data_IF_999094292455
#
_entry.id   IF_999094292455
#
_cell.length_a   1.000
_cell.length_b   1.000
_cell.length_c   1.000
_cell.angle_alpha   90.00
_cell.angle_beta   90.00
_cell.angle_gamma   90.00
#
_symmetry.space_group_name_H-M   'P 1'
#
loop_
_entity.id
_entity.type
_entity.pdbx_description
1 polymer ?
#
# COMPACT_ATOMS: atom_id res chain seq x y z
N UNK A 1 12.55 16.59 25.71
CA UNK A 1 12.49 14.90 24.58
C UNK A 1 11.23 14.75 25.04
N UNK A 2 10.73 14.85 25.69
CA UNK A 2 9.33 14.24 26.30
C UNK A 2 8.23 15.36 26.10
N UNK A 3 8.21 16.65 26.20
CA UNK A 3 7.62 17.80 26.46
C UNK A 3 6.17 17.63 25.74
N UNK A 4 6.19 16.67 24.21
CA UNK A 4 5.08 16.68 23.63
C UNK A 4 3.90 15.61 24.63
N UNK A 5 4.40 15.46 25.84
CA UNK A 5 3.46 13.99 25.92
C UNK A 5 2.51 14.96 26.95
N UNK A 6 2.80 15.74 27.48
CA UNK A 6 1.62 16.86 28.11
C UNK A 6 0.99 17.98 27.81
N UNK A 7 1.29 17.96 26.02
CA UNK A 7 1.05 18.25 25.07
C UNK A 7 -0.48 18.13 24.67
N UNK A 8 -1.92 18.69 24.54
CA UNK A 8 -3.10 18.06 24.22
C UNK A 8 -3.17 17.83 22.42
N UNK A 9 -2.43 18.78 22.01
CA UNK A 9 -2.13 18.67 20.46
C UNK A 9 -1.31 17.82 19.98
N UNK A 10 -0.60 17.26 20.57
CA UNK A 10 0.40 16.25 20.35
C UNK A 10 -0.28 14.67 20.27
N UNK A 11 -1.33 14.51 21.00
CA UNK A 11 -2.47 13.25 21.15
C UNK A 11 -3.48 13.71 20.23
N UNK A 12 -3.77 14.98 19.96
CA UNK A 12 -4.81 14.27 18.75
C UNK A 12 -4.03 14.48 17.18
N UNK A 13 -3.14 14.87 16.96
CA UNK A 13 -1.66 14.63 15.78
C UNK A 13 -1.91 13.42 16.45
N UNK A 14 -1.42 12.52 16.81
CA UNK A 14 -0.86 11.16 17.06
C UNK A 14 -1.99 10.63 16.55
N UNK A 15 -3.54 10.61 17.29
CA UNK A 15 -4.89 9.93 17.22
C UNK A 15 -4.82 9.92 15.66
N UNK A 16 -4.65 11.13 14.87
CA UNK A 16 -5.37 11.78 13.33
C UNK A 16 -4.18 10.63 12.47
N UNK A 17 -2.87 10.93 12.98
CA UNK A 17 -2.10 10.17 12.31
C UNK A 17 -1.88 8.45 12.44
N UNK A 18 -2.35 8.42 13.34
CA UNK A 18 -2.45 6.43 13.61
C UNK A 18 -3.56 6.18 12.51
N UNK A 19 -4.78 6.94 12.64
CA UNK A 19 -6.30 6.34 12.01
C UNK A 19 -5.48 6.52 10.35
N UNK A 20 -5.24 7.80 10.07
CA UNK A 20 -4.80 8.14 8.44
C UNK A 20 -3.80 6.76 7.86
N UNK A 21 -2.94 6.55 8.83
CA UNK A 21 -1.89 5.54 8.34
C UNK A 21 -2.59 4.09 8.29
N UNK A 22 -3.47 3.90 9.39
CA UNK A 22 -4.48 2.58 9.33
C UNK A 22 -5.17 2.96 7.84
N UNK A 23 -6.23 3.62 7.91
CA UNK A 23 -6.43 3.70 6.58
C UNK A 23 -5.69 3.88 5.35
N UNK A 24 -5.01 4.27 5.18
CA UNK A 24 -3.86 4.26 3.99
C UNK A 24 -3.10 2.56 3.42
N UNK A 25 -2.85 2.16 5.29
CA UNK A 25 -2.70 0.81 5.29
C UNK A 25 -3.26 -0.14 4.63
N UNK A 26 -4.83 -0.01 4.38
CA UNK A 26 -5.48 -1.14 4.45
C UNK A 26 -5.31 -1.46 2.80
N UNK A 27 -4.84 -0.99 2.07
CA UNK A 27 -4.20 -0.93 0.64
C UNK A 27 -3.48 -1.82 0.69
N UNK A 28 -2.29 -1.32 1.67
CA UNK A 28 -1.38 -2.71 2.06
C UNK A 28 -1.33 -3.63 2.22
N UNK A 29 -2.34 -3.95 3.10
CA UNK A 29 -2.46 -5.13 3.82
C UNK A 29 -3.22 -6.27 2.63
N UNK A 30 -4.04 -6.03 2.30
CA UNK A 30 -4.53 -6.60 1.06
C UNK A 30 -3.40 -6.87 -0.18
N UNK A 31 -2.41 -6.06 -0.77
CA UNK A 31 -1.74 -5.97 -1.54
C UNK A 31 -0.51 -7.29 -1.04
N UNK A 32 -0.01 -7.11 0.56
CA UNK A 32 0.74 -8.10 0.74
C UNK A 32 0.48 -9.24 0.91
N UNK A 33 -1.33 -9.31 1.54
CA UNK A 33 -1.98 -10.64 1.53
C UNK A 33 -2.05 -11.58 -0.28
N UNK A 34 -1.66 -10.78 -1.48
CA UNK A 34 -1.99 -11.15 -2.38
C UNK A 34 -0.36 -11.60 -2.81
N UNK A 35 0.80 -10.85 -2.77
CA UNK A 35 1.59 -10.99 -2.84
C UNK A 35 2.18 -12.24 -2.28
N UNK A 36 1.96 -12.45 -0.38
CA UNK A 36 2.20 -13.61 -0.07
C UNK A 36 1.27 -14.47 -0.24
N UNK A 37 0.28 -14.54 -0.26
CA UNK A 37 -1.12 -15.53 -1.17
C UNK A 37 0.01 -16.95 -2.47
N UNK A 38 1.07 -16.25 -2.74
CA UNK A 38 1.97 -17.23 -3.84
C UNK A 38 2.74 -17.88 -3.28
N UNK A 39 3.16 -17.01 -1.94
CA UNK A 39 4.42 -18.21 -0.96
C UNK A 39 3.27 -19.81 -0.61
N UNK A 40 4.59 -21.15 -0.64
CA UNK A 40 4.27 -21.74 0.35
C UNK A 40 3.43 -21.68 1.82
N UNK A 41 1.87 -22.26 1.58
CA UNK A 41 1.31 -22.08 3.20
C UNK A 41 2.19 -21.69 4.10
N UNK A 42 3.42 -22.60 4.61
CA UNK A 42 3.73 -22.67 5.69
C UNK A 42 4.97 -21.19 5.76
N UNK A 43 4.77 -20.26 4.51
CA UNK A 43 5.60 -19.67 4.32
C UNK A 43 4.75 -18.01 4.48
N UNK A 44 3.58 -18.29 4.20
CA UNK A 44 2.63 -17.11 4.03
C UNK A 44 2.59 -16.38 5.57
N UNK A 45 2.20 -16.62 6.77
CA UNK A 45 2.30 -16.21 7.60
C UNK A 45 3.64 -15.12 8.10
N UNK A 46 4.73 -16.38 8.06
CA UNK A 46 6.22 -15.30 8.32
C UNK A 46 6.42 -14.21 7.22
N UNK A 47 5.64 -14.26 6.19
CA UNK A 47 5.80 -13.34 4.95
C UNK A 47 5.17 -12.24 5.28
N UNK A 48 3.88 -12.26 5.58
CA UNK A 48 3.15 -11.57 5.88
C UNK A 48 3.39 -10.48 7.58
N UNK A 49 4.10 -11.26 8.19
CA UNK A 49 4.79 -10.25 9.77
C UNK A 49 5.94 -9.55 9.41
N UNK A 50 6.68 -10.59 8.11
CA UNK A 50 8.18 -9.92 7.87
C UNK A 50 7.91 -9.17 6.85
N UNK A 51 7.10 -9.07 6.53
CA UNK A 51 6.41 -7.91 5.01
C UNK A 51 6.27 -6.74 5.89
N UNK A 52 4.75 -6.64 6.73
CA UNK A 52 4.79 -5.52 7.77
C UNK A 52 5.92 -4.88 8.42
N UNK A 53 6.63 -5.55 9.08
CA UNK A 53 7.68 -5.16 9.50
C UNK A 53 8.88 -4.48 8.98
N UNK A 54 9.20 -4.99 8.21
CA UNK A 54 10.16 -4.45 6.40
C UNK A 54 9.26 -3.04 6.30
N UNK A 55 7.58 -3.03 6.37
CA UNK A 55 7.37 -1.83 5.18
C UNK A 55 7.36 -0.69 6.72
N UNK A 56 7.30 -1.42 8.25
CA UNK A 56 7.43 0.06 8.84
C UNK A 56 8.77 0.23 9.01
N UNK A 57 9.71 -0.61 8.87
CA UNK A 57 11.06 0.02 8.77
C UNK A 57 11.33 0.41 7.76
N UNK A 58 10.79 0.64 6.37
CA UNK A 58 11.47 1.53 5.43
C UNK A 58 10.47 2.94 5.67
N UNK A 59 9.36 3.04 6.07
CA UNK A 59 8.92 3.80 6.63
C UNK A 59 9.31 4.83 7.71
N UNK A 60 10.08 4.65 8.98
CA UNK A 60 10.48 4.93 9.69
C UNK A 60 12.47 5.42 8.99
N UNK A 61 12.47 4.81 8.70
CA UNK A 61 13.69 5.27 7.64
C UNK A 61 13.66 6.33 7.11
N UNK A 62 12.23 6.67 5.70
CA UNK A 62 12.05 7.88 5.13
C UNK A 62 11.84 9.00 6.13
N UNK A 63 10.60 8.26 7.56
CA UNK A 63 10.47 9.72 8.13
C UNK A 63 12.24 10.59 8.50
N UNK A 64 12.81 9.16 9.15
CA UNK A 64 14.06 9.75 9.46
C UNK A 64 15.13 10.66 8.75
N UNK A 65 15.10 10.01 7.18
CA UNK A 65 15.68 10.96 6.28
C UNK A 65 14.94 11.81 5.33
N UNK A 66 14.39 12.77 6.08
CA UNK A 66 13.26 13.69 5.58
C UNK A 66 13.70 15.30 4.89
N UNK A 67 15.32 15.14 5.73
CA UNK A 67 15.84 16.32 5.20
C UNK A 67 16.35 15.80 3.69
N UNK A 68 16.66 14.13 3.43
CA UNK A 68 17.38 13.82 2.03
C UNK A 68 15.45 14.04 1.06
N UNK A 69 14.17 13.77 1.80
CA UNK A 69 13.42 13.84 1.05
C UNK A 69 13.37 14.97 0.77
N UNK A 70 13.79 16.08 1.86
CA UNK A 70 13.33 17.76 0.74
C UNK A 70 13.81 17.66 -0.14
N UNK A 71 15.01 16.85 -0.46
CA UNK A 71 16.49 17.20 -1.53
C UNK A 71 15.46 16.57 -2.84
N UNK A 72 14.88 15.72 -2.56
CA UNK A 72 14.23 14.79 -3.75
C UNK A 72 12.96 15.78 -3.99
N UNK A 73 12.21 16.73 -3.76
CA UNK A 73 11.39 17.81 -4.44
C UNK A 73 11.74 18.72 -5.23
N UNK A 74 13.20 18.52 -5.02
CA UNK A 74 14.25 20.26 -5.59
C UNK A 74 13.70 19.59 -7.33
N UNK A 75 13.57 20.23 -8.25
CA UNK A 75 13.54 20.11 -9.55
C UNK A 75 15.40 19.63 -10.23
N UNK A 76 15.27 18.82 -10.56
CA UNK A 76 16.51 18.24 -11.51
C UNK A 76 16.58 18.57 -12.41
N UNK A 77 15.10 18.45 -13.64
CA UNK A 77 15.52 19.44 -14.79
C UNK A 77 14.02 19.77 -15.85
N UNK A 78 13.93 20.66 -16.38
CA UNK A 78 12.96 20.89 -16.86
C UNK A 78 12.34 20.02 -18.60
N UNK A 79 11.66 19.41 -18.72
CA UNK A 79 10.73 19.25 -20.23
C UNK A 79 9.74 19.19 -20.22
N UNK A 80 9.54 19.62 -21.42
CA UNK A 80 8.07 20.75 -22.10
C UNK A 80 7.52 21.35 -20.73
N UNK A 81 8.23 22.65 -20.51
CA UNK A 81 7.57 23.87 -19.32
C UNK A 81 7.26 23.01 -18.34
N UNK A 82 7.65 21.59 -17.52
CA UNK A 82 6.94 20.68 -16.58
C UNK A 82 8.67 20.68 -15.57
N UNK A 83 8.69 21.01 -14.05
CA UNK A 83 9.64 20.45 -13.28
C UNK A 83 9.76 19.36 -13.08
N UNK A 84 10.80 18.43 -13.43
CA UNK A 84 10.18 16.78 -13.07
C UNK A 84 11.66 17.22 -11.57
N UNK A 85 11.19 16.73 -10.46
CA UNK A 85 12.20 16.30 -9.26
C UNK A 85 12.24 14.63 -9.17
N UNK A 86 13.08 14.39 -8.13
CA UNK A 86 13.29 12.76 -8.31
C UNK A 86 12.02 12.17 -7.77
N UNK A 87 11.41 13.18 -6.69
CA UNK A 87 9.83 12.48 -6.56
C UNK A 87 8.89 12.13 -7.89
N UNK A 88 9.35 13.24 -8.72
CA UNK A 88 8.13 12.75 -9.83
C UNK A 88 8.71 11.11 -10.88
N UNK A 89 10.01 11.08 -10.82
CA UNK A 89 10.20 10.14 -10.81
C UNK A 89 9.91 8.82 -10.46
N UNK A 90 10.64 8.84 -9.04
CA UNK A 90 9.65 8.02 -8.08
C UNK A 90 8.54 7.05 -8.23
N UNK A 91 7.45 8.27 -7.71
CA UNK A 91 6.22 7.98 -8.61
C UNK A 91 5.78 7.73 -9.42
N UNK A 92 6.42 7.45 -11.04
CA UNK A 92 6.17 7.83 -12.53
C UNK A 92 6.80 6.08 -12.33
N UNK A 93 8.04 5.65 -11.83
CA UNK A 93 8.55 4.32 -12.25
C UNK A 93 7.64 3.18 -11.42
N UNK A 94 7.05 3.78 -9.94
CA UNK A 94 6.83 2.73 -8.71
C UNK A 94 4.75 3.04 -9.85
N UNK A 95 4.53 4.02 -10.63
CA UNK A 95 3.22 3.75 -10.50
C UNK A 95 3.33 2.72 -12.17
N UNK A 96 3.77 2.95 -12.77
CA UNK A 96 4.17 1.78 -14.08
C UNK A 96 4.24 0.35 -13.38
N UNK A 97 5.36 0.27 -12.49
CA UNK A 97 5.65 -1.12 -12.15
C UNK A 97 4.04 -1.31 -11.64
N UNK A 98 3.20 -0.47 -10.59
CA UNK A 98 1.99 -1.36 -9.83
C UNK A 98 0.94 -1.84 -11.45
N UNK A 99 0.89 -0.32 -12.49
CA UNK A 99 0.16 -1.33 -13.61
C UNK A 99 0.58 -2.24 -14.23
N UNK A 100 1.57 -2.29 -14.77
CA UNK A 100 1.95 -3.67 -15.09
C UNK A 100 1.89 -4.90 -14.52
N UNK A 101 2.17 -5.14 -12.86
CA UNK A 101 2.42 -5.94 -12.26
C UNK A 101 0.63 -6.27 -11.80
N UNK A 102 0.11 -5.05 -11.24
CA UNK A 102 -1.45 -5.85 -11.26
C UNK A 102 -2.16 -6.08 -12.30
N UNK A 103 -1.67 -5.71 -13.51
CA UNK A 103 -2.38 -6.17 -14.93
C UNK A 103 -2.00 -8.14 -15.43
N UNK A 104 -0.93 -7.63 -14.78
CA UNK A 104 -0.25 -9.30 -15.32
C UNK A 104 -1.10 -10.21 -14.04
N UNK A 105 -0.86 -9.77 -13.15
CA UNK A 105 -1.75 -10.69 -12.00
C UNK A 105 -3.44 -10.72 -12.50
N UNK A 106 -4.14 -9.98 -12.70
CA UNK A 106 -5.21 -10.04 -13.09
C UNK A 106 -5.37 -10.78 -14.05
N UNK A 107 -4.66 -10.75 -15.26
CA UNK A 107 -4.66 -11.93 -16.26
C UNK A 107 -4.01 -13.00 -15.88
N UNK A 108 -3.03 -13.71 -15.21
CA UNK A 108 -3.22 -14.78 -14.17
C UNK A 108 -3.73 -15.20 -13.22
N UNK A 109 -5.07 -14.73 -12.81
CA UNK A 109 -5.65 -14.75 -12.25
C UNK A 109 -7.18 -15.56 -13.14
N UNK A 110 -7.47 -14.77 -14.38
CA UNK A 110 -8.45 -14.92 -15.02
C UNK A 110 -8.43 -16.53 -15.86
N UNK A 111 -6.46 -16.57 -16.26
CA UNK A 111 -6.50 -17.59 -16.92
C UNK A 111 -6.40 -19.10 -16.36
N UNK A 112 -6.21 -18.99 -14.55
CA UNK A 112 -5.84 -20.46 -13.99
C UNK A 112 -7.48 -20.88 -13.49
N UNK A 113 -8.47 -20.12 -13.99
CA UNK A 113 -10.22 -20.85 -14.38
C UNK A 113 -9.75 -22.01 -15.36
N UNK A 114 -9.17 -22.01 -16.12
CA UNK A 114 -8.92 -22.77 -17.60
C UNK A 114 -8.35 -24.12 -17.38
N UNK A 115 -6.93 -24.30 -16.70
CA UNK A 115 -6.18 -25.20 -16.68
C UNK A 115 -5.67 -25.70 -15.20
N UNK A 116 -5.63 -26.82 -15.21
CA UNK A 116 -5.07 -27.60 -14.15
C UNK A 116 -3.67 -27.69 -13.79
N UNK A 117 -3.80 -27.19 -12.04
CA UNK A 117 -2.72 -27.20 -10.93
C UNK A 117 -1.81 -27.44 -11.13
N UNK A 118 -0.89 -28.46 -12.19
CA UNK A 118 0.25 -29.14 -12.22
C UNK A 118 1.35 -28.67 -12.58
N UNK A 119 1.38 -27.31 -13.50
CA UNK A 119 2.57 -27.62 -14.14
C UNK A 119 3.40 -26.12 -14.21
N UNK A 120 3.16 -24.98 -13.03
CA UNK A 120 3.75 -23.77 -13.03
C UNK A 120 3.71 -23.46 -11.66
N UNK A 121 4.49 -24.27 -10.78
CA UNK A 121 4.96 -24.04 -9.87
C UNK A 121 6.46 -23.22 -9.75
N UNK A 122 6.24 -21.66 -10.41
CA UNK A 122 7.24 -21.06 -10.57
C UNK A 122 7.82 -20.57 -9.40
N UNK A 123 8.79 -20.97 -8.97
CA UNK A 123 9.04 -20.86 -7.19
C UNK A 123 9.15 -19.50 -6.62
N UNK A 124 7.97 -18.99 -6.38
CA UNK A 124 8.14 -17.55 -6.08
C UNK A 124 9.45 -17.18 -4.82
N UNK A 125 10.26 -16.52 -5.13
CA UNK A 125 11.48 -16.17 -4.23
C UNK A 125 10.75 -16.42 -2.87
N UNK A 126 10.62 -16.17 -1.62
CA UNK A 126 10.33 -15.69 -0.29
C UNK A 126 11.06 -14.11 -0.20
N UNK A 127 12.45 -14.16 -0.71
CA UNK A 127 13.39 -12.90 -0.54
C UNK A 127 12.54 -11.70 -1.98
N UNK A 128 12.20 -12.72 -2.91
CA UNK A 128 11.89 -11.53 -4.01
C UNK A 128 10.25 -10.67 -3.88
N UNK A 129 9.54 -11.92 -3.01
CA UNK A 129 7.75 -11.23 -2.50
C UNK A 129 8.51 -10.11 -1.40
N UNK A 130 9.70 -9.98 -0.21
CA UNK A 130 9.85 -9.11 0.64
C UNK A 130 10.01 -7.99 -0.04
N UNK A 131 11.03 -8.22 -1.18
CA UNK A 131 11.46 -7.31 -2.14
C UNK A 131 10.48 -6.29 -2.49
N UNK A 132 9.67 -7.01 -3.37
CA UNK A 132 8.15 -6.32 -3.93
C UNK A 132 7.49 -5.73 -3.02
N UNK A 133 7.09 -5.71 -1.69
CA UNK A 133 6.30 -5.38 -0.62
C UNK A 133 7.50 -4.08 -0.18
N UNK A 134 8.53 -4.38 -0.43
CA UNK A 134 9.51 -3.34 0.39
C UNK A 134 9.56 -2.10 -0.67
N UNK A 135 9.53 -2.03 -1.93
CA UNK A 135 10.05 -1.26 -3.37
C UNK A 135 8.34 -0.36 -3.03
N UNK A 136 7.50 -1.35 -3.04
CA UNK A 136 6.03 -0.88 -3.06
C UNK A 136 5.47 -0.01 -1.75
N UNK A 137 5.74 -0.36 -0.69
CA UNK A 137 5.87 0.59 0.52
C UNK A 137 6.45 1.96 0.73
N UNK A 138 7.74 1.62 -0.03
CA UNK A 138 8.37 3.41 -0.57
C UNK A 138 7.74 3.77 -1.34
N UNK A 139 7.47 3.88 -3.03
CA UNK A 139 6.48 4.17 -2.98
C UNK A 139 4.96 4.80 -2.86
N UNK A 140 4.51 4.30 -1.96
CA UNK A 140 3.43 4.37 -1.63
C UNK A 140 3.89 5.52 -0.32
N UNK A 141 4.55 5.18 0.74
CA UNK A 141 5.25 5.82 1.71
C UNK A 141 5.31 7.32 1.39
N UNK A 142 6.00 7.72 0.34
CA UNK A 142 7.17 8.82 0.16
C UNK A 142 5.94 10.36 0.35
N UNK A 143 4.97 9.75 -0.76
CA UNK A 143 4.06 10.94 -0.36
C UNK A 143 3.23 11.28 1.14
N UNK A 144 2.85 10.01 1.79
CA UNK A 144 2.00 10.09 2.98
C UNK A 144 3.46 10.52 3.82
N UNK A 145 4.37 10.15 3.87
CA UNK A 145 5.44 10.58 4.70
C UNK A 145 5.60 12.11 4.43
N UNK A 146 5.73 12.97 3.43
CA UNK A 146 5.89 13.98 3.21
C UNK A 146 4.39 14.67 3.69
N UNK A 147 3.36 13.97 3.63
CA UNK A 147 2.07 14.80 4.30
C UNK A 147 2.03 14.86 5.52
N UNK A 148 2.47 14.02 6.43
CA UNK A 148 2.91 13.91 7.50
C UNK A 148 3.35 14.52 8.67
N UNK A 149 4.80 15.08 7.88
CA UNK A 149 5.64 16.02 8.17
C UNK A 149 5.12 17.60 8.12
N UNK A 150 3.76 17.83 7.09
CA UNK A 150 2.95 19.06 7.47
C UNK A 150 1.85 18.99 8.29
N UNK A 151 1.69 17.56 8.68
CA UNK A 151 0.69 17.98 10.04
C UNK A 151 1.00 17.74 11.59
N UNK A 152 2.41 17.33 11.69
CA UNK A 152 2.74 16.85 13.08
C UNK A 152 4.38 17.92 13.21
N UNK A 153 4.36 18.73 14.33
CA UNK A 153 5.52 18.88 14.80
C UNK A 153 6.47 18.32 15.28
N UNK A 154 6.43 16.44 16.00
CA UNK A 154 7.18 16.48 16.65
C UNK A 154 7.30 14.68 15.74
N UNK A 155 8.85 14.67 15.62
CA UNK A 155 9.07 13.31 14.66
C UNK A 155 8.79 12.12 15.80
N UNK A 156 9.02 12.03 16.86
CA UNK A 156 8.54 10.89 17.72
C UNK A 156 6.99 10.27 17.77
N UNK A 157 5.89 11.58 18.03
CA UNK A 157 4.30 11.36 17.48
C UNK A 157 3.96 10.43 16.27
N UNK A 158 4.89 10.86 15.06
CA UNK A 158 4.71 10.25 13.51
C UNK A 158 5.43 8.95 14.32
N UNK A 159 6.83 8.76 14.11
CA UNK A 159 7.25 7.31 14.54
C UNK A 159 6.34 6.32 15.51
N UNK A 160 5.78 7.15 16.35
CA UNK A 160 4.65 6.10 17.30
C UNK A 160 3.57 6.12 16.74
N UNK A 161 2.63 6.90 15.74
CA UNK A 161 2.13 6.93 14.66
C UNK A 161 1.90 6.02 13.88
N UNK A 162 3.02 5.74 13.27
CA UNK A 162 3.23 4.28 12.30
C UNK A 162 3.17 3.18 13.25
N UNK A 163 4.12 2.89 14.00
CA UNK A 163 4.18 1.66 14.79
C UNK A 163 3.11 1.24 15.56
N UNK A 164 1.70 2.51 15.88
CA UNK A 164 0.47 1.89 16.28
C UNK A 164 -0.04 1.51 15.15
N UNK A 165 -0.16 1.85 13.76
CA UNK A 165 -0.98 1.75 12.70
C UNK A 165 -0.02 0.43 12.25
N UNK A 166 1.29 0.17 12.33
CA UNK A 166 1.51 -1.29 11.91
C UNK A 166 1.02 -2.23 12.70
N UNK A 167 0.84 -2.08 13.80
CA UNK A 167 0.33 -3.23 14.60
C UNK A 167 -1.00 -3.43 14.92
N UNK A 168 -1.58 -2.35 14.73
CA UNK A 168 -3.36 -2.64 13.91
C UNK A 168 -3.27 -3.72 12.85
N UNK A 169 -2.37 -3.08 11.79
CA UNK A 169 -2.52 -3.71 10.67
C UNK A 169 -1.88 -5.19 10.83
N UNK A 170 -1.20 -5.79 12.00
CA UNK A 170 -0.26 -7.16 12.03
C UNK A 170 -1.80 -7.76 12.78
N UNK A 171 -2.45 -7.25 13.19
CA UNK A 171 -3.68 -8.04 13.53
C UNK A 171 -4.50 -8.36 12.57
N UNK A 172 -5.10 -7.24 11.66
CA UNK A 172 -5.61 -7.08 11.26
C UNK A 172 -5.44 -8.51 9.56
N UNK A 173 -4.32 -8.33 9.36
CA UNK A 173 -3.44 -8.76 8.23
C UNK A 173 -3.69 -10.51 7.75
N UNK A 174 -3.99 -11.30 8.88
CA UNK A 174 -4.18 -12.47 8.78
C UNK A 174 -5.98 -12.73 8.19
N UNK A 175 -6.88 -12.19 8.67
CA UNK A 175 -8.54 -12.27 8.25
C UNK A 175 -8.29 -11.60 7.50
N UNK A 176 -8.12 -10.75 6.96
CA UNK A 176 -8.10 -9.97 5.92
C UNK A 176 -7.52 -10.74 4.52
N UNK A 177 -6.79 -11.16 5.04
CA UNK A 177 -5.66 -11.89 3.86
C UNK A 177 -6.45 -13.70 3.56
N UNK A 178 -6.85 -13.51 4.74
CA UNK A 178 -7.82 -15.38 4.53
C UNK A 178 -9.32 -15.36 3.52
N UNK A 179 -9.94 -13.89 4.09
CA UNK A 179 -10.46 -13.47 3.40
C UNK A 179 -10.68 -13.26 2.24
N UNK A 180 -9.71 -12.67 1.49
CA UNK A 180 -9.27 -12.53 -0.17
C UNK A 180 -9.03 -13.76 -0.47
N UNK A 181 -8.15 -14.48 0.32
CA UNK A 181 -7.89 -16.08 -0.59
C UNK A 181 -8.75 -16.62 -0.94
N UNK A 182 -10.42 -16.58 0.17
CA UNK A 182 -11.36 -17.58 -0.15
C UNK A 182 -12.34 -16.57 -0.75
N UNK A 183 -11.72 -15.39 -1.43
CA UNK A 183 -12.82 -14.80 -2.63
C UNK A 183 -11.84 -14.10 -3.74
N UNK A 184 -11.91 -14.77 -4.94
CA UNK A 184 -11.25 -14.67 -6.25
C UNK A 184 -11.86 -13.43 -6.91
N UNK A 185 -12.50 -12.93 -6.92
CA UNK A 185 -13.43 -11.77 -6.96
C UNK A 185 -13.18 -10.58 -6.35
N UNK A 186 -12.54 -10.88 -4.94
CA UNK A 186 -12.27 -9.82 -4.39
C UNK A 186 -10.58 -9.47 -4.49
N UNK A 187 -9.99 -10.57 -4.97
CA UNK A 187 -8.72 -10.43 -5.63
C UNK A 187 -8.57 -9.65 -6.43
N UNK A 188 -8.88 -9.82 -7.33
CA UNK A 188 -9.44 -9.24 -8.78
C UNK A 188 -10.30 -7.78 -8.46
N UNK A 189 -10.57 -6.90 -7.60
CA UNK A 189 -11.22 -6.10 -7.27
C UNK A 189 -9.89 -5.32 -6.47
N UNK A 190 -9.07 -5.85 -5.62
CA UNK A 190 -7.72 -5.07 -5.49
C UNK A 190 -6.86 -4.98 -6.25
N UNK A 191 -6.53 -6.34 -7.11
CA UNK A 191 -5.72 -5.99 -8.54
C UNK A 191 -6.27 -4.86 -9.09
N UNK A 192 -7.28 -4.54 -9.45
CA UNK A 192 -7.92 -3.02 -9.97
C UNK A 192 -7.34 -2.23 -9.00
N UNK A 193 -7.86 -2.16 -8.12
CA UNK A 193 -7.30 -0.63 -7.76
C UNK A 193 -6.12 -0.54 -7.44
N UNK A 194 -4.86 -1.14 -7.05
CA UNK A 194 -3.14 -1.30 -7.56
C UNK A 194 -3.42 -1.05 -8.97
N UNK A 195 -4.02 -1.09 -9.75
CA UNK A 195 -3.97 -0.61 -10.89
C UNK A 195 -4.35 1.19 -11.14
N UNK A 196 -5.29 1.49 -10.57
CA UNK A 196 -6.08 2.76 -10.34
C UNK A 196 -4.95 3.35 -9.38
N UNK A 197 -4.35 2.83 -7.96
CA UNK A 197 -3.36 3.23 -7.09
C UNK A 197 -2.36 4.08 -8.29
N UNK A 198 -1.68 3.21 -9.59
CA UNK A 198 -0.81 3.16 -10.37
C UNK A 198 -1.13 4.38 -11.31
N UNK A 199 -1.90 4.54 -11.95
CA UNK A 199 -2.80 5.26 -12.50
C UNK A 199 -2.73 7.08 -11.90
N UNK A 200 -3.28 7.04 -10.47
CA UNK A 200 -3.29 8.13 -9.91
C UNK A 200 -1.37 8.51 -9.34
N UNK A 201 -0.25 7.88 -9.22
CA UNK A 201 0.61 7.85 -8.93
C UNK A 201 1.31 8.37 -10.20
N UNK A 202 1.10 8.43 -11.19
CA UNK A 202 1.53 8.60 -12.48
C UNK A 202 0.75 10.17 -12.70
N UNK A 203 -0.11 10.06 -12.73
CA UNK A 203 -0.90 11.68 -12.72
C UNK A 203 -0.24 12.82 -11.57
N UNK A 204 -0.02 11.83 -10.70
CA UNK A 204 0.90 12.66 -9.44
C UNK A 204 2.43 13.29 -9.69
N UNK A 205 2.84 12.42 -10.61
CA UNK A 205 4.45 12.36 -11.01
C UNK A 205 4.35 13.37 -12.33
N UNK A 206 3.01 13.83 -12.62
CA UNK A 206 2.76 14.67 -13.73
C UNK A 206 2.19 16.15 -13.17
N UNK A 207 2.15 16.59 -11.77
CA UNK A 207 1.68 17.68 -11.31
C UNK A 207 -0.24 17.56 -11.49
N UNK A 208 -0.76 16.53 -11.69
CA UNK A 208 -1.84 16.42 -11.64
C UNK A 208 -2.42 15.85 -10.46
N UNK A 209 -3.00 16.28 -9.72
CA UNK A 209 -3.27 15.96 -7.89
C UNK A 209 -4.50 15.46 -8.38
N UNK A 210 -4.83 14.61 -7.82
CA UNK A 210 -5.75 13.32 -7.91
C UNK A 210 -6.38 13.18 -6.19
N UNK A 211 -7.38 14.20 -5.73
CA UNK A 211 -7.48 13.96 -4.23
C UNK A 211 -7.89 12.62 -4.23
N UNK A 212 -7.10 12.01 -2.69
CA UNK A 212 -6.61 10.60 -2.68
C UNK A 212 -8.85 10.12 -2.24
N UNK A 213 -9.16 10.91 -1.59
CA UNK A 213 -10.47 11.01 -1.22
C UNK A 213 -11.89 10.49 -2.38
N UNK A 214 -11.10 10.66 -3.35
CA UNK A 214 -12.21 10.34 -4.34
C UNK A 214 -12.01 8.28 -5.22
N UNK A 215 -10.59 8.29 -4.90
CA UNK A 215 -10.26 6.77 -5.17
C UNK A 215 -10.79 6.06 -3.76
N UNK A 216 -10.14 6.01 -2.15
CA UNK A 216 -11.00 5.87 -1.57
C UNK A 216 -12.21 5.40 -1.57
N UNK A 217 -13.41 6.49 -1.70
CA UNK A 217 -14.76 6.51 -1.96
C UNK A 217 -14.90 5.51 -3.15
N UNK A 218 -14.13 5.34 -4.08
CA UNK A 218 -14.38 4.20 -5.63
C UNK A 218 -14.20 3.13 -4.93
N UNK A 219 -12.77 2.76 -3.97
CA UNK A 219 -12.89 1.62 -3.61
C UNK A 219 -14.07 1.14 -2.50
N UNK A 220 -14.32 1.80 -1.27
CA UNK A 220 -15.11 1.33 -0.65
C UNK A 220 -16.87 1.35 -1.16
N UNK A 221 -16.89 1.90 -2.10
CA UNK A 221 -18.20 1.28 -2.82
C UNK A 221 -18.03 0.45 -3.30
N UNK A 222 -17.07 -0.26 -4.09
CA UNK A 222 -16.38 -1.11 -5.16
C UNK A 222 -17.19 -2.46 -3.99
N UNK A 223 -15.81 -2.12 -2.95
CA UNK A 223 -16.01 -3.48 -1.90
C UNK A 223 -17.96 -3.78 -0.94
N UNK A 224 -18.36 -2.37 -0.92
CA UNK A 224 -19.73 -2.96 -0.94
C UNK A 224 -20.89 -3.21 -1.98
N UNK A 225 -20.58 -3.14 -2.97
CA UNK A 225 -20.96 -4.06 -3.95
C UNK A 225 -20.76 -4.93 -4.17
N UNK A 226 -19.56 -5.64 -4.35
CA UNK A 226 -18.82 -6.91 -3.95
C UNK A 226 -19.24 -7.54 -2.56
N UNK A 227 -19.27 -6.71 -1.30
CA UNK A 227 -19.93 -7.93 -0.13
C UNK A 227 -21.75 -8.11 -0.82
N UNK A 228 -22.06 -7.51 -1.29
CA UNK A 228 -23.52 -7.68 -1.95
C UNK A 228 -23.43 -8.67 -2.84
N UNK A 229 -22.83 -9.04 -3.44
CA UNK A 229 -22.69 -9.98 -4.70
C UNK A 229 -22.46 -11.44 -3.95
N UNK A 230 -21.28 -11.15 -2.94
CA UNK A 230 -21.05 -12.70 -2.50
C UNK A 230 -22.13 -13.06 -1.54
N UNK A 231 -22.74 -12.45 -0.85
CA UNK A 231 -23.92 -12.53 -0.05
C UNK A 231 -25.45 -13.05 -1.01
N UNK A 232 -25.71 -12.32 -1.76
CA UNK A 232 -26.61 -13.12 -3.26
C UNK A 232 -26.29 -14.22 -4.04
N UNK A 233 -24.77 -14.55 -3.92
CA UNK A 233 -24.71 -15.41 -4.79
C UNK A 233 -24.44 -16.74 -3.18
N UNK A 234 -24.53 -17.04 -2.30
CA UNK A 234 -24.79 -17.54 -1.17
C UNK A 234 -26.32 -17.69 -0.94
N UNK A 235 -27.35 -16.67 -1.47
CA UNK A 235 -28.62 -17.09 -1.16
C UNK A 235 -28.93 -18.05 -2.53
N UNK A 236 -28.92 -17.78 -3.57
CA UNK A 236 -28.60 -18.75 -4.67
C UNK A 236 -28.38 -19.80 -4.91
N UNK A 237 -27.47 -20.28 -3.98
CA UNK A 237 -27.17 -22.08 -3.75
C UNK A 237 -27.79 -22.60 -2.72
#
# INVERSE_FOLDING_TARGET
MFEWITDPEAWISLATLAALEIVLGVDNIIFISILVGRLPERQRQSGRIVGLGLAMLTRILLLMSLAWMMKLTAPLFTVFNQEISGRDLILLIGGLFLIVKSSGEIKEAINHQDHNESERKNKVSYLGVLIQIAVLDIVFSLDSVITAVGMASHLPVMILAIIIAVGVMMFAAKPIGDFVDTHPTLKILALAFLVLVGISLIAESLDIHIPKGYIYFAMGFSVVVEMINIRMRRLMK
#
